data_IF_744266365572
#
_entry.id   IF_744266365572
#
_cell.length_a   1.000
_cell.length_b   1.000
_cell.length_c   1.000
_cell.angle_alpha   90.00
_cell.angle_beta   90.00
_cell.angle_gamma   90.00
#
_symmetry.space_group_name_H-M   'P 1'
#
loop_
_entity.id
_entity.type
_entity.pdbx_description
1 polymer ?
#
# COMPACT_ATOMS: atom_id res chain seq x y z
N UNK A 1 5.90 4.41 15.16
CA UNK A 1 4.69 3.93 15.69
C UNK A 1 3.42 4.43 14.68
N UNK A 2 2.74 3.50 14.48
CA UNK A 2 1.18 3.95 14.03
C UNK A 2 0.21 4.49 14.93
N UNK A 3 -0.46 5.51 14.60
CA UNK A 3 -1.98 5.55 15.58
C UNK A 3 -2.91 4.55 15.56
N UNK A 4 -3.32 4.27 17.12
CA UNK A 4 -4.43 3.34 17.48
C UNK A 4 -5.15 4.09 18.13
N UNK A 5 -6.39 3.75 18.13
CA UNK A 5 -6.91 3.72 18.78
C UNK A 5 -7.37 2.89 20.56
N UNK A 6 -7.33 3.86 21.43
CA UNK A 6 -7.08 3.40 23.06
C UNK A 6 -8.60 3.53 23.83
N UNK A 7 -8.74 2.98 24.75
CA UNK A 7 -9.63 3.49 25.98
C UNK A 7 -8.52 4.60 26.85
N UNK A 8 -7.31 4.31 27.08
CA UNK A 8 -6.47 4.62 27.77
C UNK A 8 -5.99 5.68 27.18
N UNK A 9 -5.33 7.14 27.93
CA UNK A 9 -5.39 8.49 27.24
C UNK A 9 -3.86 8.32 27.25
N UNK A 10 -3.15 7.98 26.29
CA UNK A 10 -1.29 7.94 26.14
C UNK A 10 -0.91 9.12 25.49
N UNK A 11 -2.00 10.11 25.30
CA UNK A 11 -1.65 11.51 24.54
C UNK A 11 -1.06 11.38 22.92
N UNK A 12 -1.00 12.06 22.26
CA UNK A 12 -0.36 12.34 20.96
C UNK A 12 1.07 12.74 20.81
N UNK A 13 1.92 11.61 20.05
CA UNK A 13 3.48 11.95 20.19
C UNK A 13 3.73 13.42 19.30
N UNK A 14 2.87 12.95 18.19
CA UNK A 14 3.17 14.11 17.15
C UNK A 14 2.85 15.10 17.21
N UNK A 15 1.98 15.48 18.08
CA UNK A 15 1.24 16.89 18.32
C UNK A 15 1.91 17.58 19.83
N UNK A 16 2.76 16.74 20.27
CA UNK A 16 3.12 17.00 22.04
C UNK A 16 2.27 17.08 22.70
N UNK A 17 1.23 16.47 22.88
CA UNK A 17 -0.12 16.81 23.42
C UNK A 17 -0.34 15.64 25.00
N UNK A 18 -0.42 15.86 25.72
CA UNK A 18 -0.21 15.39 27.45
C UNK A 18 -1.80 14.51 26.31
N UNK A 19 -3.14 15.10 26.51
CA UNK A 19 -4.29 14.39 26.38
C UNK A 19 -4.92 15.09 24.91
N UNK A 20 -4.96 14.51 24.11
CA UNK A 20 -5.73 14.05 23.01
C UNK A 20 -7.07 12.90 22.31
N UNK A 21 -7.88 13.77 22.03
CA UNK A 21 -9.26 12.97 21.09
C UNK A 21 -9.65 13.20 20.10
N UNK A 22 -9.89 12.51 18.78
CA UNK A 22 -10.91 12.61 18.23
C UNK A 22 -12.15 13.42 18.67
N UNK A 23 -12.71 14.25 17.95
CA UNK A 23 -13.95 15.16 18.10
C UNK A 23 -14.82 15.81 17.08
N UNK A 24 -14.13 16.21 16.03
CA UNK A 24 -14.41 17.26 14.76
C UNK A 24 -15.33 16.32 13.49
N UNK A 25 -15.33 15.37 13.84
CA UNK A 25 -15.83 14.33 12.75
C UNK A 25 -16.76 13.18 13.07
N UNK A 26 -18.21 12.92 13.90
CA UNK A 26 -18.65 11.89 14.43
C UNK A 26 -19.63 11.49 13.07
N UNK A 27 -19.71 12.12 12.03
CA UNK A 27 -20.24 11.48 11.15
C UNK A 27 -19.58 10.21 9.85
N UNK A 28 -18.43 10.41 10.27
CA UNK A 28 -17.25 9.40 9.65
C UNK A 28 -16.21 8.38 10.81
N UNK A 29 -16.48 9.08 11.66
CA UNK A 29 -15.60 8.75 12.83
C UNK A 29 -16.17 7.80 13.80
N UNK A 30 -16.28 7.12 14.19
CA UNK A 30 -16.91 6.28 14.98
C UNK A 30 -16.32 6.67 16.99
N UNK A 31 -15.34 6.81 16.88
CA UNK A 31 -14.26 7.41 18.12
C UNK A 31 -15.00 8.81 18.36
N UNK A 32 -15.08 9.71 17.48
CA UNK A 32 -15.88 10.98 17.97
C UNK A 32 -17.46 10.61 18.41
N UNK A 33 -18.30 10.21 17.99
CA UNK A 33 -19.07 9.83 18.45
C UNK A 33 -19.56 9.57 19.20
N UNK A 34 -18.83 8.45 19.80
CA UNK A 34 -18.57 7.70 21.32
C UNK A 34 -18.14 8.67 22.03
N UNK A 35 -16.87 9.69 21.81
CA UNK A 35 -17.22 10.63 22.46
C UNK A 35 -17.67 11.70 22.86
N UNK A 36 -18.74 12.34 21.95
CA UNK A 36 -19.72 12.72 21.88
C UNK A 36 -20.94 12.34 22.84
N UNK A 37 -21.27 10.60 22.54
CA UNK A 37 -22.09 10.39 23.54
C UNK A 37 -21.64 10.26 25.10
N UNK A 38 -20.22 9.95 25.18
CA UNK A 38 -19.76 10.04 26.82
C UNK A 38 -20.08 11.70 27.24
N UNK A 39 -19.33 12.71 26.28
CA UNK A 39 -19.82 13.83 26.92
C UNK A 39 -21.28 14.13 27.45
N UNK A 40 -22.42 13.89 26.83
CA UNK A 40 -23.60 13.83 26.39
C UNK A 40 -23.91 13.21 27.93
N UNK A 41 -23.40 12.10 28.38
CA UNK A 41 -23.71 11.09 29.63
C UNK A 41 -23.07 11.88 31.07
N UNK A 42 -21.83 12.08 30.78
CA UNK A 42 -20.86 12.95 31.65
C UNK A 42 -21.68 14.52 32.17
N UNK A 43 -22.16 15.15 31.09
CA UNK A 43 -22.73 16.04 31.36
C UNK A 43 -24.26 16.66 31.63
N UNK A 44 -25.17 15.13 31.33
CA UNK A 44 -26.51 15.07 31.79
C UNK A 44 -27.13 15.51 30.78
N UNK A 45 -26.86 15.53 29.39
CA UNK A 45 -27.32 16.58 28.30
C UNK A 45 -28.51 15.93 27.87
N UNK A 46 -28.76 14.51 28.02
CA UNK A 46 -29.74 13.94 27.20
C UNK A 46 -29.69 12.46 27.98
N UNK A 47 -30.64 11.74 26.80
CA UNK A 47 -30.84 10.31 27.40
C UNK A 47 -29.88 9.25 26.24
N UNK A 48 -29.64 9.81 25.44
CA UNK A 48 -28.54 9.14 24.47
C UNK A 48 -26.98 9.24 24.75
N UNK A 49 -26.40 9.31 25.92
CA UNK A 49 -25.21 9.22 25.86
C UNK A 49 -24.72 7.89 26.14
N UNK A 50 -23.68 7.71 26.55
CA UNK A 50 -22.71 6.42 26.31
C UNK A 50 -23.61 5.64 27.60
N UNK A 51 -24.25 4.32 27.61
CA UNK A 51 -24.37 3.58 28.36
C UNK A 51 -23.23 2.83 29.16
N UNK A 52 -22.98 2.45 30.50
CA UNK A 52 -22.06 1.85 31.52
C UNK A 52 -21.74 0.47 30.34
N UNK A 53 -22.63 -0.56 30.03
CA UNK A 53 -22.30 -1.84 29.36
C UNK A 53 -21.54 -1.56 28.09
N UNK A 54 -21.75 -0.32 27.11
CA UNK A 54 -21.01 0.24 26.56
C UNK A 54 -19.87 0.49 26.68
N UNK A 55 -19.57 1.06 27.89
CA UNK A 55 -18.24 1.83 28.19
C UNK A 55 -17.24 0.25 28.58
N UNK A 56 -18.05 -0.86 29.17
CA UNK A 56 -17.12 -1.55 29.10
C UNK A 56 -16.37 -2.80 28.17
N UNK A 57 -17.04 -2.57 26.83
CA UNK A 57 -16.80 -2.84 25.56
C UNK A 57 -16.00 -1.77 24.98
N UNK A 58 -15.41 -0.61 25.05
CA UNK A 58 -14.72 0.63 24.71
C UNK A 58 -13.23 0.08 24.31
N UNK A 59 -12.41 -0.80 24.71
CA UNK A 59 -11.62 -1.33 24.21
C UNK A 59 -11.56 -2.07 22.98
N UNK A 60 -12.59 -3.06 22.82
CA UNK A 60 -12.86 -3.89 22.07
C UNK A 60 -13.17 -2.88 21.01
N UNK A 61 -14.31 -2.09 21.04
CA UNK A 61 -14.34 -1.44 19.91
C UNK A 61 -13.07 0.15 19.27
N UNK A 62 -12.40 0.10 19.97
CA UNK A 62 -10.92 0.63 19.78
C UNK A 62 -10.24 0.10 19.03
N UNK A 63 -10.17 -1.13 19.03
CA UNK A 63 -9.14 -1.95 18.77
C UNK A 63 -10.00 -2.18 17.09
N UNK A 64 -11.02 -2.46 16.95
CA UNK A 64 -11.87 -2.84 16.28
C UNK A 64 -12.13 -1.46 15.05
N UNK A 65 -12.16 -0.49 15.59
CA UNK A 65 -11.87 1.38 14.61
C UNK A 65 -10.70 1.13 14.37
N UNK A 66 -9.58 0.67 14.79
CA UNK A 66 -8.20 0.26 14.83
C UNK A 66 -7.92 -0.34 13.75
N UNK A 67 -8.28 -1.75 13.67
CA UNK A 67 -8.23 -2.50 12.35
C UNK A 67 -8.97 -2.05 11.07
N UNK A 68 -10.22 -1.40 11.04
CA UNK A 68 -11.10 -1.02 10.42
C UNK A 68 -10.59 0.08 9.48
N UNK A 69 -9.64 1.08 10.09
CA UNK A 69 -8.88 2.26 9.49
C UNK A 69 -7.97 2.18 8.96
N UNK A 70 -6.87 1.36 9.42
CA UNK A 70 -5.50 0.66 8.57
C UNK A 70 -5.74 -0.70 7.37
N UNK A 71 -7.50 -1.07 7.49
CA UNK A 71 -7.49 -1.88 6.23
C UNK A 71 -8.23 -0.94 5.17
N UNK A 72 -8.96 0.49 5.81
CA UNK A 72 -9.35 1.69 4.78
C UNK A 72 -7.85 1.79 4.16
N UNK A 73 -6.90 2.79 4.74
CA UNK A 73 -5.44 3.16 4.49
C UNK A 73 -4.70 1.87 3.09
N UNK A 74 -4.92 1.14 3.72
CA UNK A 74 -4.15 0.21 2.88
C UNK A 74 -5.08 -0.21 1.50
N UNK A 75 -6.69 -0.31 1.77
CA UNK A 75 -7.26 -0.25 0.26
C UNK A 75 -7.34 0.83 -0.45
N UNK A 76 -7.32 2.47 0.28
CA UNK A 76 -6.82 3.63 -0.84
C UNK A 76 -5.27 3.59 -1.18
N UNK A 77 -4.64 2.79 -0.40
CA UNK A 77 -3.08 3.09 -1.02
C UNK A 77 -2.89 2.00 -2.73
N UNK A 78 -3.70 0.56 -2.42
CA UNK A 78 -3.56 -0.52 -3.11
C UNK A 78 -4.52 0.42 -4.44
N UNK A 79 -5.56 0.88 -4.10
CA UNK A 79 -6.18 1.29 -5.25
C UNK A 79 -5.40 2.58 -6.00
N UNK A 80 -4.84 3.49 -5.62
CA UNK A 80 -3.96 4.26 -6.45
C UNK A 80 -2.63 3.68 -6.74
N UNK A 81 -1.85 2.45 -6.33
CA UNK A 81 -1.05 1.78 -6.89
C UNK A 81 -1.39 1.30 -8.60
N UNK A 82 -2.42 0.43 -8.09
CA UNK A 82 -3.54 -0.04 -9.42
C UNK A 82 -3.23 0.97 -10.83
N UNK A 83 -4.34 2.46 -10.00
CA UNK A 83 -4.15 3.29 -10.96
C UNK A 83 -3.04 3.94 -11.37
N UNK A 84 -1.94 3.91 -10.51
CA UNK A 84 -0.61 4.66 -11.37
C UNK A 84 -0.16 3.66 -11.94
N UNK A 85 -0.31 2.07 -11.65
CA UNK A 85 0.21 1.22 -12.87
C UNK A 85 -0.20 0.96 -14.55
N UNK A 86 -1.76 0.95 -13.92
CA UNK A 86 -2.53 1.29 -15.38
C UNK A 86 -2.08 2.24 -16.32
N UNK A 87 -2.18 3.44 -15.30
CA UNK A 87 -1.80 4.59 -16.30
C UNK A 87 -0.04 4.73 -17.06
N UNK A 88 1.39 3.96 -16.23
CA UNK A 88 2.17 3.82 -16.35
C UNK A 88 2.20 2.58 -17.58
N UNK A 89 1.45 1.85 -17.83
CA UNK A 89 1.26 0.76 -18.78
C UNK A 89 1.50 0.57 -19.95
N UNK A 90 0.90 2.16 -20.53
CA UNK A 90 1.39 2.31 -21.98
C UNK A 90 2.41 3.09 -21.84
N UNK A 91 3.44 3.49 -21.17
CA UNK A 91 4.79 3.97 -21.03
C UNK A 91 5.67 2.91 -20.97
N UNK A 92 5.49 1.38 -20.95
CA UNK A 92 7.04 0.62 -20.67
C UNK A 92 8.02 1.14 -22.02
N UNK A 93 9.34 1.07 -21.25
CA UNK A 93 10.32 1.51 -22.24
C UNK A 93 10.81 2.88 -22.31
N UNK A 94 9.70 3.93 -21.60
CA UNK A 94 10.61 4.98 -21.29
C UNK A 94 11.36 5.50 -20.22
N UNK A 95 11.77 6.63 -20.11
CA UNK A 95 12.79 6.97 -18.91
C UNK A 95 12.04 7.76 -17.97
N UNK A 96 12.10 7.77 -16.84
CA UNK A 96 11.38 8.86 -15.72
C UNK A 96 12.54 9.33 -14.44
N UNK A 97 12.41 9.84 -13.88
CA UNK A 97 13.08 11.13 -13.00
C UNK A 97 12.66 10.72 -12.06
N UNK A 98 13.34 10.49 -10.95
CA UNK A 98 12.61 10.03 -9.51
C UNK A 98 13.81 10.39 -8.83
N UNK A 99 13.48 9.52 -7.49
CA UNK A 99 14.35 9.65 -5.99
C UNK A 99 13.93 8.09 -5.62
N UNK A 100 15.14 7.53 -5.20
CA UNK A 100 15.17 6.59 -3.87
C UNK A 100 14.08 6.81 -3.01
N UNK A 101 13.28 6.23 -2.59
CA UNK A 101 12.49 6.37 -1.48
C UNK A 101 12.21 4.97 -0.73
N UNK A 102 13.22 4.34 -0.80
CA UNK A 102 13.62 2.95 0.37
C UNK A 102 14.52 2.31 -0.09
N UNK A 103 15.13 1.50 0.58
CA UNK A 103 16.33 0.29 0.61
C UNK A 103 15.75 -1.15 1.25
N UNK A 104 16.16 -1.94 0.17
CA UNK A 104 16.04 -3.55 1.09
C UNK A 104 17.12 -4.12 0.66
N UNK A 105 16.76 -5.50 1.13
CA UNK A 105 17.97 -6.53 0.86
C UNK A 105 17.35 -7.35 -0.54
N UNK A 106 16.66 -7.03 -1.48
CA UNK A 106 16.07 -7.50 -2.52
C UNK A 106 16.30 -6.37 -3.67
N UNK A 107 16.08 -5.20 -3.25
CA UNK A 107 16.48 -4.00 -4.22
C UNK A 107 16.69 -2.76 -3.50
N UNK A 108 15.68 -1.96 -4.65
CA UNK A 108 15.43 0.19 -3.97
C UNK A 108 14.31 -0.26 -4.58
N UNK A 109 13.83 0.98 -3.99
CA UNK A 109 12.52 1.82 -4.70
C UNK A 109 12.82 3.02 -5.11
N UNK A 110 12.43 3.40 -6.01
CA UNK A 110 12.29 4.79 -6.77
C UNK A 110 10.83 5.50 -6.92
N UNK A 111 10.58 6.26 -6.43
CA UNK A 111 9.25 7.27 -6.58
C UNK A 111 9.67 8.16 -7.68
N UNK A 112 9.03 7.92 -8.93
CA UNK A 112 9.08 9.71 -9.94
C UNK A 112 8.61 10.47 -9.58
N UNK A 113 9.15 11.59 -10.22
CA UNK A 113 8.68 13.02 -9.26
C UNK A 113 7.53 13.43 -10.26
N UNK A 114 6.96 13.23 -11.54
CA UNK A 114 6.00 13.28 -12.07
C UNK A 114 4.63 12.93 -11.38
N UNK A 115 4.86 11.67 -11.60
CA UNK A 115 2.93 10.96 -11.03
C UNK A 115 3.72 10.58 -9.88
N UNK A 116 4.62 10.52 -8.82
CA UNK A 116 4.78 10.00 -7.52
C UNK A 116 4.24 8.45 -7.64
N UNK A 117 4.25 7.92 -8.41
CA UNK A 117 4.52 6.49 -8.68
C UNK A 117 5.59 5.98 -8.04
N UNK A 118 5.38 4.73 -7.35
CA UNK A 118 6.73 4.00 -6.73
C UNK A 118 6.50 2.72 -7.03
N UNK A 119 8.05 2.38 -7.59
CA UNK A 119 8.42 1.38 -8.10
C UNK A 119 9.71 0.74 -7.48
N UNK A 120 9.60 -0.91 -7.85
CA UNK A 120 10.53 -1.56 -7.67
C UNK A 120 12.18 -1.47 -8.38
N UNK A 121 13.17 -1.24 -7.89
CA UNK A 121 14.69 -1.88 -8.91
C UNK A 121 15.29 -2.78 -7.82
N UNK A 122 14.82 -4.10 -8.90
CA UNK A 122 15.65 -5.43 -8.40
C UNK A 122 17.24 -5.42 -8.14
N UNK A 123 17.58 -5.92 -7.31
CA UNK A 123 18.66 -5.94 -7.01
C UNK A 123 19.64 -6.75 -7.97
N UNK A 124 18.99 -8.22 -8.88
CA UNK A 124 19.48 -8.82 -9.77
C UNK A 124 19.51 -8.01 -11.09
N UNK A 125 19.29 -6.83 -11.57
CA UNK A 125 19.33 -5.91 -12.55
C UNK A 125 20.60 -4.79 -12.46
N UNK A 126 21.22 -4.87 -11.22
CA UNK A 126 22.46 -4.20 -10.96
C UNK A 126 23.43 -5.13 -11.14
N UNK A 127 24.07 -6.28 -12.18
CA UNK A 127 24.29 -7.31 -12.43
C UNK A 127 26.09 -6.98 -12.76
N UNK A 128 26.30 -5.67 -12.27
CA UNK A 128 27.92 -5.39 -12.18
C UNK A 128 28.51 -5.60 -11.19
N UNK A 129 27.80 -5.83 -10.45
CA UNK A 129 28.75 -5.78 -8.82
C UNK A 129 27.53 -6.61 -8.00
N UNK A 130 28.41 -7.05 -6.46
CA UNK A 130 27.25 -7.87 -5.58
C UNK A 130 26.97 -7.07 -4.72
N UNK A 131 25.46 -6.27 -4.42
CA UNK A 131 25.54 -5.65 -3.04
C UNK A 131 25.38 -6.08 -2.30
N UNK A 132 25.77 -5.46 -1.14
CA UNK A 132 25.47 -5.70 0.43
C UNK A 132 24.57 -4.88 1.06
N UNK A 133 23.45 -5.09 1.91
CA UNK A 133 22.41 -4.66 2.57
C UNK A 133 22.59 -4.24 4.01
N UNK A 134 23.04 -2.87 4.34
CA UNK A 134 23.60 -2.16 5.70
C UNK A 134 22.36 -2.51 6.50
N UNK A 135 21.79 -3.00 7.36
CA UNK A 135 20.76 -2.52 8.28
C UNK A 135 20.81 -1.52 9.00
N UNK A 136 21.89 -1.40 9.26
CA UNK A 136 22.04 0.23 10.08
C UNK A 136 22.22 1.37 9.49
N UNK A 137 22.81 1.95 8.31
CA UNK A 137 22.45 2.88 7.33
C UNK A 137 21.46 2.88 6.52
N UNK A 138 20.36 1.98 6.30
CA UNK A 138 19.40 1.20 5.30
C UNK A 138 20.00 1.58 3.88
N UNK A 139 21.20 0.86 3.73
CA UNK A 139 22.09 1.44 2.12
C UNK A 139 22.33 -0.42 1.80
N UNK A 140 22.45 -0.22 0.70
CA UNK A 140 23.20 -0.96 -0.42
C UNK A 140 24.44 -0.79 -1.25
N UNK A 141 25.45 -1.41 -0.49
CA UNK A 141 26.62 -0.82 -0.89
C UNK A 141 27.21 -2.33 -1.62
N UNK A 142 28.22 -1.97 -2.82
CA UNK A 142 28.64 -2.33 -3.92
C UNK A 142 29.93 -3.16 -3.33
N UNK A 143 29.66 -4.51 -3.43
CA UNK A 143 31.25 -5.00 -2.96
C UNK A 143 32.71 -4.83 -3.71
N UNK A 144 32.42 -4.62 -4.93
CA UNK A 144 33.85 -4.21 -5.95
C UNK A 144 33.90 -2.69 -6.33
N UNK A 145 32.59 -1.81 -6.84
CA UNK A 145 32.27 -0.90 -6.57
C UNK A 145 32.56 0.64 -5.98
N UNK A 146 32.08 0.12 -4.44
CA UNK A 146 32.02 0.50 -3.83
C UNK A 146 30.91 1.49 -3.92
N UNK A 147 29.98 1.40 -4.62
CA UNK A 147 28.89 2.65 -4.81
C UNK A 147 27.77 2.33 -3.87
N UNK A 148 27.42 3.46 -3.17
CA UNK A 148 26.55 3.17 -1.90
C UNK A 148 24.68 3.85 -3.06
N UNK A 149 23.89 3.10 -2.36
CA UNK A 149 22.54 3.45 -2.59
C UNK A 149 21.93 3.80 -1.29
N UNK A 150 21.13 4.71 -0.91
CA UNK A 150 21.00 5.42 -0.25
C UNK A 150 19.11 6.07 -0.33
N UNK A 151 18.71 6.05 0.53
CA UNK A 151 17.18 7.22 0.65
C UNK A 151 17.67 8.22 0.23
N UNK A 152 16.56 9.21 -0.53
CA UNK A 152 17.25 10.48 -1.11
C UNK A 152 17.71 10.66 -2.55
N UNK A 153 18.37 10.00 -2.96
CA UNK A 153 19.57 9.59 -4.12
C UNK A 153 18.34 9.91 -5.46
N UNK A 154 19.01 11.16 -6.13
CA UNK A 154 18.30 11.27 -7.44
C UNK A 154 18.50 9.90 -8.64
N UNK A 155 17.75 9.11 -9.25
CA UNK A 155 18.00 8.44 -9.92
C UNK A 155 17.31 8.52 -11.57
N UNK A 156 17.53 8.26 -12.38
CA UNK A 156 17.05 8.05 -13.63
C UNK A 156 17.07 6.16 -13.98
N UNK A 157 15.48 6.25 -14.30
CA UNK A 157 15.00 4.76 -14.40
C UNK A 157 14.25 4.41 -15.37
N UNK A 158 14.49 3.73 -15.88
CA UNK A 158 13.70 3.04 -16.95
C UNK A 158 12.33 2.27 -16.69
N UNK A 159 10.97 2.13 -17.05
CA UNK A 159 9.93 1.37 -16.97
C UNK A 159 10.18 0.21 -17.52
N UNK A 160 10.45 -1.09 -17.11
CA UNK A 160 10.47 -2.74 -17.90
C UNK A 160 8.92 -3.31 -17.48
N UNK A 161 8.57 -2.73 -16.69
CA UNK A 161 7.62 -3.93 -16.72
C UNK A 161 6.40 -2.92 -15.38
N UNK A 162 4.94 -3.45 -15.98
CA UNK A 162 3.84 -3.02 -14.63
C UNK A 162 3.16 -4.20 -15.34
N UNK A 163 2.43 -4.30 -13.47
CA UNK A 163 1.32 -5.28 -13.71
C UNK A 163 -0.07 -4.23 -12.66
N UNK A 164 -0.70 -4.04 -13.70
CA UNK A 164 -1.76 -3.15 -13.37
C UNK A 164 -2.88 -3.79 -12.33
N UNK A 165 -3.14 -5.10 -12.24
CA UNK A 165 -4.04 -6.04 -11.91
C UNK A 165 -3.63 -6.24 -10.28
N UNK A 166 -1.95 -5.96 -9.49
CA UNK A 166 -1.44 -5.85 -8.71
C UNK A 166 -1.15 -4.48 -7.84
N UNK A 167 -1.17 -3.89 -8.97
CA UNK A 167 0.05 -2.35 -8.80
C UNK A 167 1.37 -2.57 -8.41
N UNK A 168 2.14 -3.17 -9.39
CA UNK A 168 2.97 -3.36 -9.28
C UNK A 168 3.90 -2.61 -10.85
N UNK A 169 5.02 -1.75 -9.93
CA UNK A 169 5.50 -1.37 -11.25
C UNK A 169 7.42 -1.63 -10.83
N UNK A 170 7.81 -2.27 -12.10
CA UNK A 170 9.32 -2.51 -12.06
C UNK A 170 10.19 -1.74 -13.01
N UNK A 171 11.60 -1.00 -12.05
CA UNK A 171 12.02 -0.32 -12.99
C UNK A 171 13.61 -0.84 -13.30
N UNK A 172 14.04 -0.58 -14.44
CA UNK A 172 15.97 -0.87 -14.34
C UNK A 172 16.25 0.52 -14.20
N UNK A 173 17.53 0.87 -13.69
CA UNK A 173 18.42 1.96 -13.14
C UNK A 173 19.26 2.16 -14.32
N UNK A 174 19.54 3.23 -14.57
CA UNK A 174 20.29 3.92 -15.68
C UNK A 174 21.30 4.79 -14.95
N UNK A 175 20.92 5.60 -13.88
CA UNK A 175 21.43 6.43 -13.35
C UNK A 175 21.26 7.13 -11.52
N UNK A 176 22.25 7.26 -11.04
CA UNK A 176 22.14 7.15 -9.50
C UNK A 176 23.14 8.45 -9.48
N UNK A 177 22.69 9.83 -8.51
CA UNK A 177 23.26 10.54 -8.68
C UNK A 177 24.12 11.35 -9.69
N UNK A 178 23.60 10.88 -10.99
CA UNK A 178 24.58 11.70 -12.29
C UNK A 178 25.50 10.27 -12.53
N UNK A 179 25.89 9.39 -11.92
CA UNK A 179 26.67 8.38 -12.06
C UNK A 179 26.17 7.27 -13.00
N UNK A 180 26.30 7.22 -13.94
CA UNK A 180 25.67 5.38 -14.73
C UNK A 180 26.27 4.17 -14.09
N UNK A 181 25.38 3.88 -14.21
CA UNK A 181 25.44 2.12 -13.39
C UNK A 181 25.58 1.26 -14.68
N UNK A 182 26.70 0.89 -14.47
CA UNK A 182 27.07 -0.15 -15.97
C UNK A 182 25.77 -0.98 -16.31
N UNK A 183 25.24 -1.06 -17.14
CA UNK A 183 23.86 -2.04 -17.38
C UNK A 183 24.21 -2.89 -18.57
N UNK A 184 24.43 -4.35 -18.24
CA UNK A 184 24.50 -5.27 -19.37
C UNK A 184 23.19 -5.64 -20.01
N UNK A 185 23.86 -5.24 -21.66
CA UNK A 185 22.42 -5.17 -22.42
C UNK A 185 22.17 -6.93 -22.54
N UNK A 186 21.34 -7.46 -21.27
CA UNK A 186 20.62 -8.70 -22.10
C UNK A 186 19.88 -8.79 -23.22
N UNK A 187 21.01 -9.17 -24.45
CA UNK A 187 20.17 -9.25 -25.69
C UNK A 187 18.70 -10.29 -25.04
N UNK A 188 17.63 -9.63 -25.67
CA UNK A 188 16.38 -10.34 -25.39
C UNK A 188 16.72 -11.25 -26.27
N UNK A 189 16.79 -12.53 -26.04
CA UNK A 189 16.93 -13.98 -26.31
C UNK A 189 15.16 -14.00 -25.72
N UNK A 190 14.17 -13.73 -27.38
CA UNK A 190 12.92 -14.32 -26.89
C UNK A 190 12.36 -15.57 -27.18
N UNK A 191 12.48 -16.23 -26.27
CA UNK A 191 12.06 -17.44 -26.16
C UNK A 191 10.24 -17.61 -25.57
N UNK A 192 10.03 -17.02 -26.13
CA UNK A 192 8.29 -17.32 -25.98
C UNK A 192 8.09 -18.91 -25.22
N UNK A 193 8.33 -19.12 -24.39
CA UNK A 193 8.06 -20.54 -23.18
C UNK A 193 6.48 -20.39 -23.80
N UNK A 194 5.95 -20.80 -25.20
CA UNK A 194 5.13 -21.81 -25.41
C UNK A 194 4.70 -23.10 -24.35
N UNK A 195 4.32 -22.54 -23.55
CA UNK A 195 3.71 -23.59 -22.56
C UNK A 195 2.53 -24.47 -23.35
N UNK A 196 2.66 -25.71 -23.71
CA UNK A 196 1.92 -26.48 -24.55
C UNK A 196 1.29 -27.11 -23.43
N UNK A 197 0.17 -26.42 -23.34
CA UNK A 197 -1.45 -27.02 -22.67
C UNK A 197 -1.62 -28.45 -22.90
N UNK A 198 -0.57 -29.57 -22.42
CA UNK A 198 -1.13 -30.47 -22.76
C UNK A 198 -2.53 -31.14 -22.51
N UNK A 199 -3.33 -30.91 -23.61
CA UNK A 199 -4.95 -31.10 -23.31
C UNK A 199 -5.11 -33.00 -23.39
N UNK A 200 -4.89 -33.49 -22.28
CA UNK A 200 -5.40 -34.47 -22.19
C UNK A 200 -6.50 -34.68 -21.30
N UNK A 201 -7.26 -35.40 -22.32
CA UNK A 201 -8.89 -35.68 -21.59
C UNK A 201 -9.29 -35.90 -20.56
N UNK A 202 -9.73 -35.43 -19.70
CA UNK A 202 -10.63 -35.03 -18.59
C UNK A 202 -12.00 -35.46 -19.35
N UNK A 203 -12.74 -36.60 -18.73
CA UNK A 203 -13.88 -36.91 -19.03
C UNK A 203 -14.97 -35.61 -18.73
N UNK A 204 -16.08 -35.59 -19.15
CA UNK A 204 -17.44 -35.53 -19.45
C UNK A 204 -18.17 -35.41 -18.13
N UNK A 205 -17.70 -34.74 -17.23
CA UNK A 205 -18.49 -34.56 -15.62
C UNK A 205 -19.66 -33.64 -16.08
N UNK A 206 -20.85 -34.25 -16.14
CA UNK A 206 -22.25 -33.24 -16.02
C UNK A 206 -22.47 -32.50 -14.86
N UNK A 207 -22.10 -31.03 -14.83
CA UNK A 207 -22.40 -30.48 -13.49
C UNK A 207 -23.74 -29.70 -13.91
N UNK A 208 -24.75 -30.34 -12.71
CA UNK A 208 -25.64 -29.64 -12.42
C UNK A 208 -26.22 -28.19 -12.05
N UNK A 209 -26.58 -27.74 -13.44
CA UNK A 209 -26.88 -26.04 -13.06
C UNK A 209 -27.92 -26.13 -11.30
N UNK A 210 -27.19 -25.28 -10.53
CA UNK A 210 -27.97 -24.95 -9.15
C UNK A 210 -28.66 -23.65 -10.08
N UNK A 211 -29.33 -23.29 -9.12
CA UNK A 211 -30.06 -21.80 -9.86
C UNK A 211 -29.34 -20.76 -8.71
N UNK A 212 -28.69 -19.75 -8.56
CA UNK A 212 -28.42 -19.26 -8.21
C UNK A 212 -29.23 -18.12 -8.17
N UNK A 213 -30.09 -18.03 -6.90
CA UNK A 213 -30.99 -16.83 -6.92
C UNK A 213 -30.21 -15.45 -6.78
N UNK A 214 -30.49 -14.71 -7.31
CA UNK A 214 -30.21 -13.11 -7.52
C UNK A 214 -31.41 -12.83 -6.71
N UNK A 215 -30.88 -12.62 -5.46
CA UNK A 215 -31.71 -11.56 -4.33
C UNK A 215 -31.37 -10.25 -4.68
N UNK A 216 -32.31 -9.56 -5.49
CA UNK A 216 -32.31 -8.20 -5.63
C UNK A 216 -33.43 -7.39 -4.26
N UNK A 217 -33.21 -6.99 -3.59
CA UNK A 217 -33.82 -6.33 -2.76
C UNK A 217 -34.05 -5.42 -3.36
N UNK A 218 -35.97 -4.78 -3.19
CA UNK A 218 -36.66 -3.81 -3.74
C UNK A 218 -36.18 -2.23 -2.68
N UNK A 219 -35.67 -1.11 -3.42
CA UNK A 219 -35.72 -0.45 -2.28
C UNK A 219 -37.04 0.60 -2.07
N UNK A 220 -36.87 0.93 -0.49
CA UNK A 220 -38.03 2.04 -0.52
C UNK A 220 -38.27 2.87 -1.09
N UNK A 221 -39.67 2.92 -0.96
CA UNK A 221 -40.17 3.53 -2.11
C UNK A 221 -40.87 4.80 -1.15
N UNK A 222 -40.81 6.16 -0.80
CA UNK A 222 -41.84 6.50 0.13
C UNK A 222 -42.90 6.72 0.03
N UNK A 223 -44.03 6.50 0.65
CA UNK A 223 -45.79 7.23 0.04
C UNK A 223 -45.80 7.88 0.32
N UNK A 224 -46.74 8.81 0.07
CA UNK A 224 -47.24 10.36 0.36
C UNK A 224 -48.03 10.61 1.54
#
# INVERSE_FOLDING_TARGET
>A
SQAYYSRENFGHFGLALKKYTHFTSPIRRYSDLIIHRALISALGFGSDGLHEMDAEKLEETAQHISNTERRSMVAERDTIDRYLAAYLSEKVGNEFEGKVSGVAKFGFFVRLNDSGAEGIVPIRTLETDYYHYDLRTNTLKGSQSGHIISLGQKAIVRLIDVDPLAGGIAFEVLTIDDKKIPNIQRKRTSKTIRRKVNRNKMGSVKRKKKDCLLYTSPSPRDPH
#
